data_IF_324843998499
#
_entry.id   IF_324843998499
#
_cell.length_a   1.000
_cell.length_b   1.000
_cell.length_c   1.000
_cell.angle_alpha   90.00
_cell.angle_beta   90.00
_cell.angle_gamma   90.00
#
_symmetry.space_group_name_H-M   'P 1'
#
loop_
_entity.id
_entity.type
_entity.pdbx_description
1 polymer ?
#
# COMPACT_ATOMS: atom_id res chain seq x y z
N UNK A 1 5.58 -2.26 -8.44
CA UNK A 1 4.56 -1.97 -7.41
C UNK A 1 3.79 -2.46 -7.89
N UNK A 2 3.28 -3.11 -6.65
CA UNK A 2 2.31 -4.67 -6.58
C UNK A 2 0.83 -4.32 -7.01
N UNK A 3 0.37 -3.44 -6.33
CA UNK A 3 -0.67 -2.51 -6.11
C UNK A 3 -1.04 -0.35 -7.35
N UNK A 4 -1.33 -0.74 -8.20
CA UNK A 4 -2.05 0.36 -8.78
C UNK A 4 -2.71 1.34 -9.09
N UNK A 5 -2.11 2.67 -9.48
CA UNK A 5 -3.76 3.60 -9.34
C UNK A 5 -4.67 3.06 -9.44
N UNK A 6 -5.29 2.57 -10.46
CA UNK A 6 -6.15 1.94 -11.45
C UNK A 6 -6.96 0.82 -10.39
N UNK A 7 -6.83 0.01 -9.31
CA UNK A 7 -6.80 -0.74 -8.39
C UNK A 7 -7.30 -0.04 -7.12
N UNK A 8 -6.55 1.07 -6.66
CA UNK A 8 -7.38 1.79 -5.24
C UNK A 8 -8.41 2.32 -5.79
N UNK A 9 -8.24 3.07 -7.24
CA UNK A 9 -9.46 3.90 -7.36
C UNK A 9 -10.92 2.58 -7.84
N UNK A 10 -10.44 1.70 -8.19
CA UNK A 10 -11.76 0.89 -8.31
C UNK A 10 -12.33 0.22 -7.31
N UNK A 11 -11.29 -0.20 -5.88
CA UNK A 11 -11.48 -0.47 -4.53
C UNK A 11 -12.20 0.59 -4.13
N UNK A 12 -12.18 1.72 -3.72
CA UNK A 12 -12.86 2.50 -2.80
C UNK A 12 -12.95 3.95 -3.69
N UNK A 13 -13.11 4.12 -5.20
CA UNK A 13 -13.95 5.40 -5.87
C UNK A 13 -12.86 6.56 -5.56
N UNK A 14 -13.25 7.54 -6.65
CA UNK A 14 -11.95 8.35 -7.10
C UNK A 14 -12.46 9.55 -6.43
N UNK A 15 -13.17 9.80 -5.34
CA UNK A 15 -13.21 10.72 -4.22
C UNK A 15 -12.35 10.56 -3.38
N UNK A 16 -11.76 9.67 -2.57
CA UNK A 16 -10.62 9.54 -1.91
C UNK A 16 -9.07 10.07 -2.19
N UNK A 17 -9.24 10.38 -4.25
CA UNK A 17 -8.37 10.89 -4.53
C UNK A 17 -8.16 11.74 -4.93
N UNK A 18 -9.31 12.82 -4.96
CA UNK A 18 -9.47 13.87 -6.11
C UNK A 18 -8.81 15.03 -5.60
N UNK A 19 -8.33 15.47 -4.67
CA UNK A 19 -7.46 16.35 -4.52
C UNK A 19 -5.55 16.07 -4.88
N UNK A 20 -5.34 15.11 -5.44
CA UNK A 20 -4.53 14.65 -5.70
C UNK A 20 -3.96 14.34 -7.32
N UNK A 21 -2.94 14.49 -7.65
CA UNK A 21 -2.71 13.71 -9.32
C UNK A 21 -2.16 12.44 -8.73
N UNK A 22 -2.63 11.92 -10.19
CA UNK A 22 -1.44 10.22 -10.30
C UNK A 22 -0.67 10.14 -9.91
N UNK A 23 0.00 10.82 -10.03
CA UNK A 23 1.89 10.79 -9.22
C UNK A 23 1.84 10.55 -7.62
N UNK A 24 1.48 11.85 -7.22
CA UNK A 24 1.59 11.71 -5.84
C UNK A 24 0.59 10.29 -4.93
N UNK A 25 -0.62 9.95 -5.83
CA UNK A 25 -1.00 8.96 -5.65
C UNK A 25 -0.12 7.55 -5.50
N UNK A 26 0.29 7.31 -6.58
CA UNK A 26 1.53 6.64 -6.91
C UNK A 26 2.65 6.38 -5.91
N UNK A 27 3.05 7.51 -5.75
CA UNK A 27 3.77 7.62 -4.75
C UNK A 27 3.70 7.33 -2.48
N UNK A 28 2.33 7.20 -2.89
CA UNK A 28 1.77 6.78 -1.49
C UNK A 28 1.70 5.40 -1.58
N UNK A 29 1.15 4.90 -2.64
CA UNK A 29 1.16 3.21 -2.81
C UNK A 29 2.57 2.80 -2.61
N UNK A 30 3.63 3.72 -3.13
CA UNK A 30 5.12 3.08 -2.85
C UNK A 30 5.36 2.76 -2.07
N UNK A 31 5.03 4.10 -0.51
CA UNK A 31 5.42 4.19 0.63
C UNK A 31 4.29 3.12 1.56
N UNK A 32 3.19 3.18 0.50
CA UNK A 32 2.77 1.72 1.77
C UNK A 32 2.91 0.55 1.32
N UNK A 33 3.52 -0.07 0.29
CA UNK A 33 4.32 -0.90 0.29
C UNK A 33 5.88 -1.41 0.64
N UNK A 34 6.42 -0.13 0.64
CA UNK A 34 7.18 -0.31 1.26
C UNK A 34 7.14 -0.27 2.96
N UNK A 35 6.46 0.22 3.78
CA UNK A 35 5.84 0.00 5.29
C UNK A 35 5.67 -1.51 5.62
N UNK A 36 5.00 -2.00 4.46
CA UNK A 36 4.33 -3.45 4.55
C UNK A 36 5.75 -4.46 4.51
N UNK A 37 5.80 -4.15 3.49
CA UNK A 37 7.46 -5.26 3.23
C UNK A 37 8.71 -5.24 4.27
N UNK A 38 8.90 -4.10 4.59
CA UNK A 38 9.77 -3.60 6.08
C UNK A 38 8.92 -4.64 7.24
N UNK A 39 7.59 -4.39 7.46
CA UNK A 39 7.11 -4.86 8.15
C UNK A 39 7.15 -6.48 8.53
N UNK A 40 6.88 -6.95 6.95
CA UNK A 40 6.87 -8.64 7.59
C UNK A 40 8.32 -9.22 7.39
N UNK A 41 9.32 -8.54 6.72
CA UNK A 41 10.12 -8.36 6.62
C UNK A 41 11.32 -8.70 8.20
N UNK A 42 10.87 -7.51 8.87
CA UNK A 42 11.20 -7.57 10.20
C UNK A 42 10.58 -8.28 11.60
N UNK A 43 9.74 -8.92 10.88
CA UNK A 43 8.84 -9.51 11.99
C UNK A 43 8.89 -11.36 11.49
N UNK A 44 9.03 -11.79 10.55
CA UNK A 44 9.35 -13.02 9.74
C UNK A 44 10.62 -13.99 10.55
N UNK A 45 9.93 -15.13 10.84
CA UNK A 45 10.92 -16.17 11.51
C UNK A 45 12.17 -16.47 10.56
N UNK A 46 11.87 -16.32 9.14
CA UNK A 46 12.62 -17.09 8.07
C UNK A 46 12.82 -16.13 6.79
N UNK A 47 13.23 -15.95 6.05
CA UNK A 47 13.54 -15.18 5.05
C UNK A 47 12.36 -15.11 4.56
N UNK A 48 12.41 -13.54 4.23
CA UNK A 48 10.81 -13.26 3.16
C UNK A 48 11.83 -12.65 1.56
N UNK A 49 10.87 -13.09 0.80
CA UNK A 49 11.08 -12.25 -0.28
C UNK A 49 10.03 -12.39 -1.07
N UNK A 50 8.96 -11.28 -1.04
CA UNK A 50 8.30 -10.63 -1.98
C UNK A 50 8.25 -11.46 -3.45
N UNK A 51 8.98 -11.88 -4.07
CA UNK A 51 9.17 -12.26 -5.46
C UNK A 51 8.81 -13.97 -5.37
N UNK A 52 9.10 -14.64 -4.51
CA UNK A 52 8.61 -16.07 -4.11
C UNK A 52 7.40 -16.34 -3.19
N UNK A 53 6.81 -15.34 -2.64
CA UNK A 53 5.04 -15.53 -2.20
C UNK A 53 4.52 -16.71 -3.32
N UNK A 54 3.51 -17.34 -2.45
CA UNK A 54 2.26 -17.45 -3.07
C UNK A 54 0.96 -16.47 -3.60
N UNK A 55 0.16 -16.82 -4.55
CA UNK A 55 -0.65 -16.39 -5.13
C UNK A 55 -1.93 -16.00 -3.34
N UNK A 56 -1.61 -16.45 -2.99
CA UNK A 56 -2.63 -16.41 -1.46
C UNK A 56 -2.54 -15.22 -1.06
N UNK A 57 -1.23 -15.51 -0.46
CA UNK A 57 -0.15 -14.60 0.29
C UNK A 57 0.17 -13.09 -0.36
N UNK A 58 0.29 -13.23 -1.58
CA UNK A 58 0.52 -12.20 -2.57
C UNK A 58 -1.24 -11.00 -2.60
N UNK A 59 -2.03 -11.94 -2.41
CA UNK A 59 -3.36 -11.37 -2.11
C UNK A 59 -3.63 -10.82 -1.31
N UNK A 60 -3.12 -11.16 -0.04
CA UNK A 60 -3.28 -10.46 1.35
C UNK A 60 -2.61 -9.29 1.36
N UNK A 61 -1.22 -9.53 0.81
CA UNK A 61 0.09 -7.99 1.09
C UNK A 61 -0.72 -7.00 0.05
N UNK A 62 -1.41 -7.38 -1.16
CA UNK A 62 -1.88 -6.49 -1.80
C UNK A 62 -3.16 -5.81 -1.37
N UNK A 63 -4.16 -6.06 -0.58
CA UNK A 63 -4.97 -5.76 0.25
C UNK A 63 -4.62 -4.95 1.93
N UNK A 64 -3.55 -5.32 2.13
CA UNK A 64 -2.91 -4.73 3.18
C UNK A 64 -2.48 -3.28 2.34
N UNK A 65 -1.87 -3.12 1.47
CA UNK A 65 -1.09 -2.23 0.52
C UNK A 65 -2.14 -1.11 0.60
N UNK A 66 -3.42 -1.41 -0.55
CA UNK A 66 -4.94 -1.17 -0.56
C UNK A 66 -5.40 -0.27 0.83
N UNK A 67 -4.92 -0.95 1.69
CA UNK A 67 -5.70 -0.13 3.44
C UNK A 67 -4.78 0.20 3.62
N UNK A 68 -3.44 0.31 3.72
CA UNK A 68 -2.12 1.87 4.41
C UNK A 68 -2.47 2.62 3.40
N UNK A 69 -2.56 2.71 2.28
CA UNK A 69 -2.39 3.81 1.00
C UNK A 69 -4.01 4.56 1.11
N UNK A 70 -5.19 3.99 1.92
CA UNK A 70 -6.29 4.71 1.68
C UNK A 70 -5.83 5.45 2.95
N UNK A 71 -5.25 4.81 4.41
CA UNK A 71 -5.19 5.93 5.56
C UNK A 71 -3.95 6.62 5.32
N UNK A 72 -3.16 6.40 4.40
CA UNK A 72 -2.06 7.85 4.24
C UNK A 72 -2.72 8.99 3.12
N UNK A 73 -3.63 8.55 2.52
CA UNK A 73 -4.30 9.65 1.43
C UNK A 73 -5.24 10.57 2.16
N UNK A 74 -6.32 9.46 3.49
CA UNK A 74 -6.91 10.08 4.29
C UNK A 74 -6.18 11.13 5.30
N UNK A 75 -4.88 11.34 5.44
CA UNK A 75 -4.44 12.13 6.41
C UNK A 75 -3.87 12.66 5.92
N UNK A 76 -3.39 13.55 4.63
CA UNK A 76 -2.80 14.10 3.75
C UNK A 76 -1.68 13.87 3.73
N UNK A 77 -1.75 12.23 3.32
CA UNK A 77 -0.24 11.38 3.24
C UNK A 77 1.33 11.74 4.28
N UNK A 78 0.89 12.08 5.39
CA UNK A 78 1.80 12.50 6.47
C UNK A 78 1.52 10.81 7.48
N UNK A 79 2.46 9.89 7.46
CA UNK A 79 2.32 8.89 8.43
C UNK A 79 2.36 8.92 9.60
N UNK A 80 3.12 10.30 9.98
CA UNK A 80 3.90 10.74 11.36
C UNK A 80 2.57 10.94 12.33
N UNK A 81 1.39 11.72 11.72
CA UNK A 81 0.61 11.58 12.81
C UNK A 81 -0.85 10.38 12.90
N UNK A 82 -0.16 9.06 12.52
CA UNK A 82 -0.55 8.08 12.45
C UNK A 82 -0.39 7.16 13.45
N UNK A 83 0.77 7.73 14.29
CA UNK A 83 1.31 6.87 15.63
C UNK A 83 1.13 7.12 16.41
#
# INVERSE_FOLDING_TARGET
>A
MRVTYTELVQKYGRDIVKHLTQKQVEEYILQAENNIIDFISNNSVSAFDIDTISTYEGTIIDECILIQTKYIVANGGDLSEMS
#
